data_IF_799698770974
#
_entry.id   IF_799698770974
#
_cell.length_a   1.000
_cell.length_b   1.000
_cell.length_c   1.000
_cell.angle_alpha   90.00
_cell.angle_beta   90.00
_cell.angle_gamma   90.00
#
_symmetry.space_group_name_H-M   'P 1'
#
loop_
_entity.id
_entity.type
_entity.pdbx_description
1 polymer ?
#
# COMPACT_ATOMS: atom_id res chain seq x y z
N UNK A 1 14.09 11.33 31.75
CA UNK A 1 13.41 10.54 31.45
C UNK A 1 12.00 10.51 29.99
N UNK A 2 12.19 11.98 29.74
CA UNK A 2 11.70 12.50 28.51
C UNK A 2 12.19 12.27 26.65
N UNK A 3 13.50 12.03 26.83
CA UNK A 3 14.10 11.65 25.06
C UNK A 3 13.26 10.35 24.47
N UNK A 4 12.56 9.41 25.08
CA UNK A 4 12.34 8.29 23.54
C UNK A 4 10.94 8.73 23.69
N UNK A 5 10.23 9.08 24.46
CA UNK A 5 8.97 9.63 24.36
C UNK A 5 8.91 10.84 23.11
N UNK A 6 9.40 11.88 23.28
CA UNK A 6 10.17 12.85 22.42
C UNK A 6 10.35 12.48 20.90
N UNK A 7 10.89 11.32 20.85
CA UNK A 7 11.43 10.67 19.80
C UNK A 7 10.29 10.01 18.95
N UNK A 8 9.80 9.11 19.42
CA UNK A 8 8.61 8.42 19.30
C UNK A 8 7.42 9.38 18.61
N UNK A 9 7.43 10.46 19.72
CA UNK A 9 6.22 11.31 18.92
C UNK A 9 6.67 12.02 17.62
N UNK A 10 7.94 12.24 17.35
CA UNK A 10 8.34 13.28 16.20
C UNK A 10 8.07 12.27 14.93
N UNK A 11 8.34 10.80 15.24
CA UNK A 11 8.41 10.10 14.19
C UNK A 11 6.64 9.63 13.76
N UNK A 12 5.73 9.62 14.89
CA UNK A 12 4.32 9.64 14.27
C UNK A 12 4.00 11.40 13.64
N UNK A 13 4.65 12.10 14.14
CA UNK A 13 4.39 13.36 13.47
C UNK A 13 4.28 13.39 11.67
N UNK A 14 5.97 12.89 11.46
CA UNK A 14 6.45 13.12 10.37
C UNK A 14 5.66 12.35 9.36
N UNK A 15 5.42 10.66 10.22
CA UNK A 15 4.57 9.80 9.01
C UNK A 15 3.31 10.19 9.10
N UNK A 16 2.59 11.29 9.71
CA UNK A 16 1.24 11.31 9.71
C UNK A 16 1.17 12.49 8.52
N UNK A 17 1.86 13.55 9.35
CA UNK A 17 2.41 14.90 7.87
C UNK A 17 2.62 14.12 6.33
N UNK A 18 3.72 12.97 6.46
CA UNK A 18 3.80 12.94 5.16
C UNK A 18 2.68 11.56 4.29
N UNK A 19 2.59 10.93 4.85
CA UNK A 19 1.34 10.48 4.81
C UNK A 19 0.01 11.39 4.36
N UNK A 20 -0.28 12.25 4.80
CA UNK A 20 -1.11 13.29 4.23
C UNK A 20 -0.72 14.71 2.98
N UNK A 21 0.57 13.73 2.88
CA UNK A 21 1.40 14.95 1.93
C UNK A 21 1.46 16.02 1.96
N UNK A 22 2.06 16.69 3.30
CA UNK A 22 1.77 17.73 4.40
C UNK A 22 3.09 18.19 4.16
N UNK A 23 3.99 19.78 4.45
CA UNK A 23 4.77 19.98 4.96
C UNK A 23 5.19 20.88 6.03
N UNK A 24 3.57 21.72 5.95
CA UNK A 24 3.35 22.09 7.08
C UNK A 24 2.42 21.49 8.26
N UNK A 25 2.91 21.45 9.34
CA UNK A 25 2.30 20.80 10.60
C UNK A 25 1.32 21.71 11.64
N UNK A 26 0.31 21.80 11.22
CA UNK A 26 -0.86 22.85 12.42
C UNK A 26 -0.33 21.75 14.17
N UNK A 27 -0.70 22.55 14.78
CA UNK A 27 -1.26 22.55 16.33
C UNK A 27 -2.47 21.00 16.48
N UNK A 28 -2.93 20.63 15.14
CA UNK A 28 -4.02 19.85 14.93
C UNK A 28 -3.27 18.51 14.67
N UNK A 29 -2.22 18.71 14.04
CA UNK A 29 -1.42 17.29 12.95
C UNK A 29 -0.72 17.02 14.01
N UNK A 30 -0.29 17.53 14.82
CA UNK A 30 0.71 17.10 16.15
C UNK A 30 0.27 16.60 16.93
N UNK A 31 -1.04 17.14 17.77
CA UNK A 31 -2.05 16.56 18.31
C UNK A 31 -2.86 15.11 18.10
N UNK A 32 -3.26 15.03 16.45
CA UNK A 32 -3.53 14.12 16.29
C UNK A 32 -2.25 12.93 15.84
N UNK A 33 -1.48 13.39 15.04
CA UNK A 33 0.03 12.43 15.47
C UNK A 33 0.27 11.64 16.39
N UNK A 34 -0.04 12.25 17.98
CA UNK A 34 0.11 11.95 19.50
C UNK A 34 -0.85 10.78 19.47
N UNK A 35 -2.21 11.55 18.99
CA UNK A 35 -3.30 10.62 19.90
C UNK A 35 -3.38 9.35 18.93
N UNK A 36 -3.38 9.41 17.19
CA UNK A 36 -2.96 8.50 16.72
C UNK A 36 -2.20 7.48 17.18
N UNK A 37 -0.82 7.72 17.85
CA UNK A 37 0.21 7.04 18.04
C UNK A 37 0.07 6.21 19.70
N UNK A 38 -1.05 6.47 20.71
CA UNK A 38 -1.03 6.16 21.91
C UNK A 38 -2.38 6.07 21.88
N UNK A 39 -3.26 5.78 21.00
CA UNK A 39 -4.69 5.94 21.36
C UNK A 39 -5.48 5.34 19.95
N UNK A 40 -4.71 4.66 19.12
CA UNK A 40 -5.53 4.53 17.62
C UNK A 40 -7.11 4.48 17.31
N UNK A 41 -7.58 3.19 18.00
CA UNK A 41 -8.82 3.10 18.02
C UNK A 41 -10.09 4.93 18.52
N UNK A 42 -9.28 5.89 18.85
CA UNK A 42 -9.38 7.00 19.79
C UNK A 42 -9.94 7.74 18.45
N UNK A 43 -8.29 7.72 17.56
CA UNK A 43 -8.47 8.66 16.65
C UNK A 43 -9.36 7.96 15.22
N UNK A 44 -9.39 6.65 15.27
CA UNK A 44 -10.25 6.16 14.72
C UNK A 44 -11.95 6.81 14.33
N UNK A 45 -12.07 6.79 15.72
CA UNK A 45 -13.68 7.13 15.93
C UNK A 45 -13.70 8.91 15.40
N UNK A 46 -12.65 9.46 15.83
CA UNK A 46 -13.13 11.23 15.40
C UNK A 46 -12.75 11.19 14.33
N UNK A 47 -12.11 10.57 13.42
CA UNK A 47 -11.70 10.91 12.04
C UNK A 47 -12.87 10.19 11.28
N UNK A 48 -13.63 9.23 11.55
CA UNK A 48 -14.42 8.87 10.86
C UNK A 48 -15.80 8.12 11.50
N UNK A 49 -17.18 8.60 11.15
CA UNK A 49 -18.37 7.52 11.79
C UNK A 49 -18.24 6.31 11.67
N UNK A 50 -18.50 5.71 12.90
CA UNK A 50 -18.61 3.99 12.36
C UNK A 50 -20.35 3.68 12.94
N UNK A 51 -20.98 3.95 12.09
CA UNK A 51 -22.49 3.16 11.78
C UNK A 51 -22.35 1.80 11.49
N UNK A 52 -22.82 1.31 12.16
CA UNK A 52 -23.34 -0.49 11.90
C UNK A 52 -24.54 -0.50 10.92
N UNK A 53 -25.70 0.26 10.98
CA UNK A 53 -26.83 -0.32 10.83
C UNK A 53 -26.77 -0.30 9.44
N UNK A 54 -28.23 -0.67 8.56
CA UNK A 54 -28.73 0.00 7.35
C UNK A 54 -28.45 1.30 7.18
N UNK A 55 -28.07 1.99 5.68
CA UNK A 55 -28.63 3.10 5.04
C UNK A 55 -30.05 3.10 5.07
N UNK A 56 -30.27 4.40 5.22
CA UNK A 56 -31.59 4.83 5.62
C UNK A 56 -31.72 6.13 4.95
N UNK A 57 -32.85 6.47 4.37
CA UNK A 57 -33.49 7.71 4.04
C UNK A 57 -33.10 9.07 5.13
N UNK A 58 -32.51 10.17 4.64
CA UNK A 58 -31.88 11.20 5.23
C UNK A 58 -31.01 11.02 5.75
N UNK A 59 -29.78 9.70 5.97
CA UNK A 59 -28.39 9.57 6.46
C UNK A 59 -27.89 10.45 5.08
N UNK A 60 -26.41 10.57 5.85
CA UNK A 60 -25.39 11.38 4.67
C UNK A 60 -24.35 10.34 4.67
N UNK A 61 -24.02 9.97 3.58
CA UNK A 61 -23.03 8.77 3.23
C UNK A 61 -22.22 9.05 2.51
N UNK A 62 -21.04 8.22 2.31
CA UNK A 62 -19.90 8.16 1.24
C UNK A 62 -20.45 6.58 0.57
N UNK A 63 -20.21 7.46 -1.44
CA UNK A 63 -20.64 6.58 -2.46
C UNK A 63 -18.85 5.50 -2.44
N UNK A 64 -19.07 4.56 -1.91
CA UNK A 64 -17.77 3.36 -2.05
C UNK A 64 -17.66 2.98 -3.80
N UNK A 65 -18.76 2.76 -4.48
CA UNK A 65 -18.47 2.19 -5.63
C UNK A 65 -19.23 3.29 -6.70
N UNK A 66 -18.97 3.01 -7.79
CA UNK A 66 -19.30 3.22 -9.15
C UNK A 66 -18.90 4.57 -9.57
N UNK A 67 -19.71 5.59 -10.65
CA UNK A 67 -19.47 6.56 -11.14
C UNK A 67 -18.85 7.99 -10.77
N UNK A 68 -19.30 7.66 -9.40
CA UNK A 68 -19.78 9.16 -8.25
C UNK A 68 -18.79 8.14 -6.87
N UNK A 69 -18.03 7.05 -6.89
CA UNK A 69 -17.13 6.81 -5.74
C UNK A 69 -16.45 7.47 -5.51
N UNK A 70 -16.29 7.56 -4.07
CA UNK A 70 -15.54 8.53 -2.84
C UNK A 70 -16.32 9.66 -2.50
N UNK A 71 -17.35 10.57 -3.33
CA UNK A 71 -18.11 11.33 -2.85
C UNK A 71 -19.32 11.57 -1.86
N UNK A 72 -19.59 12.27 -1.33
CA UNK A 72 -20.64 12.19 -0.13
C UNK A 72 -22.01 13.20 -0.66
N UNK A 73 -22.88 12.33 0.16
CA UNK A 73 -24.10 13.25 0.28
C UNK A 73 -25.08 12.51 0.71
N UNK A 74 -26.54 13.10 0.81
CA UNK A 74 -27.77 12.54 1.75
C UNK A 74 -28.42 11.41 0.80
N UNK A 75 -28.93 10.47 1.00
CA UNK A 75 -30.04 9.50 0.76
C UNK A 75 -31.35 10.28 0.31
N UNK A 76 -31.81 10.82 -0.90
CA UNK A 76 -33.24 11.00 -0.90
C UNK A 76 -34.17 10.18 -1.21
N UNK A 77 -33.50 8.96 -1.82
CA UNK A 77 -34.85 7.95 -2.29
C UNK A 77 -34.07 6.76 -1.72
N UNK A 78 -35.13 5.47 -1.80
CA UNK A 78 -34.85 4.40 -1.77
C UNK A 78 -35.92 3.40 -2.57
N UNK A 79 -35.45 2.96 -3.30
CA UNK A 79 -36.61 1.35 -3.82
C UNK A 79 -36.31 0.52 -3.43
N UNK A 80 -37.81 0.23 -2.72
CA UNK A 80 -37.73 -1.20 -2.15
C UNK A 80 -38.34 -2.14 -2.49
N UNK A 81 -38.74 -2.18 -4.06
CA UNK A 81 -39.75 -2.57 -5.03
C UNK A 81 -39.19 -4.29 -5.76
N UNK A 82 -37.80 -4.16 -5.70
CA UNK A 82 -36.87 -4.73 -6.34
C UNK A 82 -35.28 -5.00 -5.74
N UNK A 83 -35.15 -6.61 -5.28
CA UNK A 83 -34.03 -7.05 -4.72
C UNK A 83 -32.59 -7.28 -5.16
N UNK A 84 -31.74 -6.20 -5.00
CA UNK A 84 -31.62 -5.41 -3.99
C UNK A 84 -31.43 -3.96 -3.80
N UNK A 85 -32.20 -3.75 -2.74
CA UNK A 85 -32.72 -2.45 -2.25
C UNK A 85 -31.64 -1.29 -2.75
N UNK A 86 -32.02 -0.74 -3.71
CA UNK A 86 -30.95 0.34 -3.81
C UNK A 86 -31.16 1.90 -3.40
N UNK A 87 -30.43 2.83 -3.11
CA UNK A 87 -30.26 3.98 -2.70
C UNK A 87 -30.27 5.10 -3.68
N UNK A 88 -30.53 6.46 -3.77
CA UNK A 88 -30.43 6.98 -4.76
C UNK A 88 -29.31 8.27 -3.61
N UNK A 89 -28.70 8.60 -3.85
CA UNK A 89 -27.81 9.72 -3.12
C UNK A 89 -27.48 11.39 -3.63
N UNK A 90 -27.92 11.93 -3.39
CA UNK A 90 -27.60 13.90 -3.62
C UNK A 90 -26.60 14.23 -2.81
N UNK A 91 -25.60 13.94 -4.11
CA UNK A 91 -23.68 14.95 -4.33
C UNK A 91 -23.45 15.92 -3.86
N UNK A 92 -24.55 16.99 -4.30
CA UNK A 92 -23.99 18.42 -3.99
C UNK A 92 -25.02 19.10 -4.00
N UNK A 93 -25.41 19.62 -2.66
CA UNK A 93 -26.59 20.88 -2.60
C UNK A 93 -27.80 20.93 -3.74
N UNK A 94 -28.16 19.38 -3.82
CA UNK A 94 -29.44 20.15 -4.43
C UNK A 94 -29.35 19.29 -6.10
N UNK A 95 -28.59 19.21 -6.53
CA UNK A 95 -28.13 19.55 -8.21
C UNK A 95 -27.32 17.94 -8.68
N UNK A 96 -26.41 17.19 -8.14
CA UNK A 96 -26.16 15.98 -8.90
C UNK A 96 -26.92 14.93 -8.32
N UNK A 97 -27.29 13.95 -9.31
CA UNK A 97 -28.05 12.52 -8.43
C UNK A 97 -26.49 11.43 -8.43
N UNK A 98 -26.32 10.51 -7.34
CA UNK A 98 -25.83 9.38 -8.21
C UNK A 98 -26.89 8.53 -8.90
N UNK A 99 -26.47 7.60 -9.32
CA UNK A 99 -26.62 6.32 -10.28
C UNK A 99 -27.79 5.78 -8.73
N UNK A 100 -28.73 4.47 -9.38
CA UNK A 100 -29.20 3.86 -7.93
C UNK A 100 -27.94 2.95 -7.66
N UNK A 101 -27.45 3.07 -6.54
CA UNK A 101 -26.58 2.06 -5.70
C UNK A 101 -27.42 1.29 -4.91
N UNK A 102 -26.39 -0.31 -4.48
CA UNK A 102 -26.79 -1.18 -4.00
C UNK A 102 -26.56 -0.44 -2.52
N UNK A 103 -27.05 -1.13 -1.24
CA UNK A 103 -26.94 -0.51 0.20
C UNK A 103 -25.25 -0.66 0.30
N UNK A 104 -24.77 -1.91 -0.29
CA UNK A 104 -23.76 -1.96 0.05
C UNK A 104 -22.34 -1.09 -0.50
N UNK A 105 -22.61 -0.80 -1.38
CA UNK A 105 -22.23 0.71 -2.29
C UNK A 105 -21.99 1.92 -1.49
N UNK A 106 -22.58 2.04 -0.67
CA UNK A 106 -22.89 3.39 0.41
C UNK A 106 -22.24 3.30 1.87
N UNK A 107 -21.60 3.67 2.51
CA UNK A 107 -21.02 3.92 3.71
C UNK A 107 -21.69 5.25 4.38
N UNK A 108 -22.96 4.55 5.15
CA UNK A 108 -23.24 5.38 5.92
C UNK A 108 -22.99 6.45 7.10
N UNK A 109 -23.52 7.43 7.69
CA UNK A 109 -22.67 8.11 8.86
C UNK A 109 -23.73 7.59 9.86
N UNK A 110 -25.19 7.51 9.67
CA UNK A 110 -26.00 7.43 10.68
C UNK A 110 -27.02 8.73 11.04
N UNK A 111 -26.47 9.79 10.85
CA UNK A 111 -26.60 11.18 10.76
C UNK A 111 -27.38 11.77 9.78
N UNK A 112 -28.57 12.04 10.00
CA UNK A 112 -29.87 12.44 9.67
C UNK A 112 -29.01 14.31 8.99
N UNK A 113 -28.46 14.17 7.33
CA UNK A 113 -28.17 15.19 6.40
C UNK A 113 -27.11 16.20 6.88
N UNK A 114 -26.19 16.51 5.99
CA UNK A 114 -24.73 17.38 5.96
C UNK A 114 -24.55 17.87 7.36
N UNK A 115 -25.91 18.61 7.59
CA UNK A 115 -25.75 19.53 9.05
C UNK A 115 -25.63 18.81 10.22
N UNK A 116 -25.88 18.20 10.64
CA UNK A 116 -25.46 17.02 11.89
C UNK A 116 -24.35 16.46 11.68
N UNK A 117 -23.79 16.27 10.24
CA UNK A 117 -22.71 15.51 9.89
C UNK A 117 -21.67 16.82 10.29
N UNK A 118 -21.69 18.50 9.78
CA UNK A 118 -20.92 19.08 9.78
C UNK A 118 -20.71 19.28 11.69
N UNK A 119 -21.81 19.40 12.62
CA UNK A 119 -22.09 19.86 13.68
C UNK A 119 -21.00 18.26 14.33
N UNK A 120 -21.17 16.65 14.00
CA UNK A 120 -20.45 15.92 14.53
C UNK A 120 -19.10 15.86 14.45
N UNK A 121 -18.74 15.93 12.84
CA UNK A 121 -17.65 15.82 11.92
C UNK A 121 -16.91 17.15 11.62
N UNK A 122 -17.52 18.01 11.74
CA UNK A 122 -16.74 19.58 11.05
C UNK A 122 -15.24 19.33 11.47
N UNK A 123 -14.89 20.34 10.61
CA UNK A 123 -13.29 20.61 11.86
C UNK A 123 -13.08 21.13 12.66
N UNK A 124 -14.18 22.48 13.42
CA UNK A 124 -14.33 22.66 15.18
C UNK A 124 -14.59 21.42 16.06
N UNK A 125 -15.75 20.91 15.70
CA UNK A 125 -15.77 19.48 16.69
C UNK A 125 -14.81 18.59 16.19
N UNK A 126 -13.93 18.09 15.28
CA UNK A 126 -12.75 17.71 15.23
C UNK A 126 -11.61 17.89 15.82
N UNK A 127 -11.51 19.47 15.99
CA UNK A 127 -10.17 19.89 16.80
C UNK A 127 -10.98 20.26 18.60
N UNK A 128 -12.19 20.11 18.83
CA UNK A 128 -12.53 19.70 20.21
C UNK A 128 -12.26 18.29 20.58
N UNK A 129 -12.72 17.42 19.87
CA UNK A 129 -12.36 16.11 20.27
C UNK A 129 -11.40 15.57 20.28
N UNK A 130 -10.04 16.17 19.23
CA UNK A 130 -8.83 15.91 19.08
C UNK A 130 -8.29 16.50 20.32
N UNK A 131 -8.56 17.50 20.84
CA UNK A 131 -8.25 18.32 22.64
C UNK A 131 -8.37 17.87 23.57
N UNK A 132 -9.66 17.46 23.58
CA UNK A 132 -10.19 16.13 24.88
C UNK A 132 -9.49 14.70 24.72
N UNK A 133 -9.14 14.34 23.72
CA UNK A 133 -8.33 12.97 23.60
C UNK A 133 -6.85 13.02 23.78
N UNK A 134 -6.56 14.45 23.93
CA UNK A 134 -4.91 14.58 24.04
C UNK A 134 -5.00 14.86 25.27
N UNK A 135 -5.76 15.10 26.05
CA UNK A 135 -6.34 15.65 27.51
C UNK A 135 -6.06 14.49 28.39
N UNK A 136 -6.61 13.22 28.10
CA UNK A 136 -6.72 11.96 28.41
C UNK A 136 -5.72 11.00 28.31
N UNK A 137 -4.74 11.78 27.18
CA UNK A 137 -3.25 10.57 27.21
C UNK A 137 -2.48 10.59 28.43
N UNK A 138 -1.78 9.86 28.14
CA UNK A 138 -0.37 9.35 29.67
C UNK A 138 0.17 10.38 29.64
N UNK A 139 0.69 10.63 30.83
CA UNK A 139 1.48 11.64 31.18
C UNK A 139 2.31 11.83 30.56
N UNK A 140 3.45 10.79 29.88
CA UNK A 140 4.34 10.99 29.26
C UNK A 140 4.37 11.80 27.84
N UNK A 141 3.02 11.35 27.27
CA UNK A 141 2.99 11.47 25.97
C UNK A 141 2.53 13.11 26.25
N UNK A 142 1.54 13.77 27.18
CA UNK A 142 1.52 14.84 27.43
C UNK A 142 2.66 15.52 27.21
N UNK A 143 3.64 15.46 28.27
CA UNK A 143 5.32 16.11 28.35
C UNK A 143 5.99 16.17 27.42
N UNK A 144 5.79 15.18 26.35
CA UNK A 144 6.13 15.05 25.61
C UNK A 144 5.62 15.96 24.39
N UNK A 145 4.36 16.28 24.29
CA UNK A 145 3.51 17.21 23.27
C UNK A 145 3.88 18.95 23.56
N UNK A 146 3.82 19.10 25.03
CA UNK A 146 4.45 20.26 25.75
C UNK A 146 5.83 20.70 25.30
N UNK A 147 6.64 19.75 25.64
CA UNK A 147 8.18 19.68 25.11
C UNK A 147 8.43 20.16 23.66
N UNK A 148 7.46 19.51 22.74
CA UNK A 148 7.53 19.89 21.39
C UNK A 148 7.17 21.42 21.11
N UNK A 149 6.12 22.02 22.10
CA UNK A 149 5.98 22.82 21.72
C UNK A 149 6.99 24.18 22.28
N UNK A 150 6.82 24.14 23.31
CA UNK A 150 8.18 24.89 23.92
C UNK A 150 9.44 24.94 23.31
N UNK A 151 9.70 23.49 22.79
CA UNK A 151 11.18 24.14 22.52
C UNK A 151 11.35 24.35 21.18
N UNK A 152 10.11 24.19 20.51
CA UNK A 152 10.23 25.11 18.94
C UNK A 152 9.76 26.28 19.03
N UNK A 153 9.21 26.68 20.00
CA UNK A 153 8.88 28.15 19.91
C UNK A 153 10.42 28.71 20.87
N UNK A 154 10.57 28.24 21.50
CA UNK A 154 12.10 28.52 22.19
C UNK A 154 13.01 28.33 21.13
N UNK A 155 13.05 28.12 19.78
CA UNK A 155 14.90 27.75 19.05
C UNK A 155 15.10 26.36 19.88
N UNK A 156 14.80 25.76 20.87
CA UNK A 156 15.48 24.60 21.27
C UNK A 156 15.11 23.26 20.31
N UNK A 157 14.60 23.32 19.49
CA UNK A 157 14.55 21.96 18.90
C UNK A 157 14.69 22.00 16.99
N UNK A 158 16.09 21.72 17.07
CA UNK A 158 16.55 22.36 15.53
C UNK A 158 15.88 21.30 14.43
N UNK A 159 14.63 20.25 14.88
CA UNK A 159 14.61 19.41 13.88
C UNK A 159 13.04 20.15 13.28
N UNK A 160 12.76 20.82 13.78
CA UNK A 160 12.01 21.61 13.44
C UNK A 160 12.10 22.90 13.51
N UNK A 161 11.29 23.99 12.41
CA UNK A 161 11.30 25.42 12.48
C UNK A 161 10.15 25.98 12.72
N UNK A 162 10.01 26.55 13.64
CA UNK A 162 8.70 27.15 13.88
C UNK A 162 8.09 28.23 12.41
N UNK A 163 6.76 27.99 12.14
CA UNK A 163 6.60 29.07 10.86
C UNK A 163 5.41 30.60 11.60
N UNK A 164 4.53 29.70 12.54
CA UNK A 164 3.74 30.76 13.49
C UNK A 164 3.51 29.98 14.63
N UNK A 165 3.36 31.19 15.43
CA UNK A 165 3.31 31.01 17.34
C UNK A 165 1.59 30.42 17.13
N UNK A 166 0.73 31.24 16.90
CA UNK A 166 -0.37 31.15 17.49
C UNK A 166 -1.26 31.54 15.94
N UNK A 167 -2.30 30.79 15.34
CA UNK A 167 -2.21 29.17 15.21
C UNK A 167 -0.77 28.67 15.19
N UNK A 168 -0.91 27.58 16.08
CA UNK A 168 1.09 26.73 15.94
C UNK A 168 1.73 26.03 14.86
N UNK A 169 2.18 26.72 13.90
CA UNK A 169 2.95 26.12 12.16
C UNK A 169 4.21 25.68 12.68
N UNK A 170 4.19 24.51 12.44
CA UNK A 170 5.52 24.04 12.21
C UNK A 170 5.71 23.17 11.27
N UNK A 171 7.33 23.08 10.92
CA UNK A 171 7.66 22.35 9.82
C UNK A 171 9.40 21.53 9.85
N UNK A 172 9.16 20.33 9.35
CA UNK A 172 11.00 20.04 9.55
C UNK A 172 12.06 21.01 9.12
N UNK A 173 13.00 21.26 9.65
CA UNK A 173 13.81 21.96 9.08
C UNK A 173 14.35 21.71 7.96
N UNK A 174 14.40 20.66 7.62
CA UNK A 174 15.22 19.98 6.36
C UNK A 174 14.08 19.13 5.57
N UNK A 175 14.08 18.95 4.17
CA UNK A 175 13.41 18.41 3.44
C UNK A 175 13.34 16.53 4.00
N UNK A 176 14.17 16.59 4.23
CA UNK A 176 14.62 14.85 3.93
C UNK A 176 14.58 14.33 5.88
N UNK A 177 14.33 15.63 6.66
CA UNK A 177 14.04 14.70 8.14
C UNK A 177 12.44 14.27 8.45
N UNK A 178 11.77 14.98 7.54
CA UNK A 178 10.31 14.34 7.48
C UNK A 178 10.70 12.96 6.78
N UNK A 179 11.46 12.83 5.71
CA UNK A 179 10.98 11.41 4.61
C UNK A 179 12.05 10.73 5.71
N UNK A 180 13.15 11.18 6.18
CA UNK A 180 13.73 10.36 7.32
C UNK A 180 12.82 9.53 8.57
N UNK A 181 12.53 10.42 9.36
CA UNK A 181 11.30 10.37 10.38
C UNK A 181 10.79 9.19 9.98
N UNK A 182 10.09 9.56 8.40
CA UNK A 182 8.40 8.72 8.12
C UNK A 182 9.80 7.24 7.85
N UNK A 183 10.87 7.19 7.25
CA UNK A 183 11.27 5.64 7.58
C UNK A 183 11.38 5.11 8.21
N UNK A 184 11.58 5.91 9.22
CA UNK A 184 12.14 5.00 10.73
C UNK A 184 11.06 4.84 11.52
N UNK A 185 9.94 5.13 11.76
CA UNK A 185 8.58 5.04 11.73
C UNK A 185 8.39 3.86 10.64
N UNK A 186 8.02 3.96 9.69
CA UNK A 186 7.53 2.68 9.24
C UNK A 186 8.08 1.60 9.68
N UNK A 187 9.81 1.55 9.50
CA UNK A 187 10.36 0.11 10.17
C UNK A 187 9.97 -0.20 11.76
N UNK A 188 9.86 0.78 12.23
CA UNK A 188 9.12 0.34 13.38
C UNK A 188 7.81 -0.52 13.50
N UNK A 189 6.96 -0.77 12.41
CA UNK A 189 5.92 -1.80 12.45
C UNK A 189 4.72 -0.79 13.12
N UNK A 190 4.75 0.28 13.99
CA UNK A 190 3.94 0.80 14.80
C UNK A 190 2.59 1.50 13.97
N UNK A 191 3.08 2.06 13.04
CA UNK A 191 2.27 3.21 12.44
C UNK A 191 1.80 2.19 11.21
N UNK A 192 0.12 2.49 10.96
CA UNK A 192 -0.75 2.05 10.07
C UNK A 192 -0.92 3.45 9.28
N UNK A 193 -1.10 3.28 7.74
CA UNK A 193 -0.95 4.39 6.79
C UNK A 193 -3.02 4.93 7.22
N UNK A 194 -2.85 6.29 7.32
CA UNK A 194 -4.37 7.17 7.53
C UNK A 194 -5.30 6.87 7.00
N UNK A 195 -6.44 6.73 7.39
CA UNK A 195 -7.92 6.34 6.43
C UNK A 195 -7.75 7.41 5.00
N UNK A 196 -7.71 6.73 3.92
CA UNK A 196 -7.60 7.97 2.93
C UNK A 196 -6.20 8.11 1.97
N UNK A 197 -5.30 7.32 2.71
CA UNK A 197 -3.65 7.75 2.22
C UNK A 197 -4.05 6.31 1.41
N UNK A 198 -2.90 7.00 0.09
CA UNK A 198 -2.81 6.14 -0.91
C UNK A 198 -1.86 4.67 -0.15
N UNK A 199 -1.66 3.64 -1.44
CA UNK A 199 -1.35 2.33 -0.68
C UNK A 199 -0.07 2.59 -1.15
N UNK A 200 0.79 1.55 -0.44
CA UNK A 200 2.98 1.74 -1.44
C UNK A 200 2.59 1.65 -2.65
N UNK A 201 2.11 0.53 -3.39
CA UNK A 201 2.06 -0.05 -4.51
C UNK A 201 1.38 1.22 -5.78
N UNK A 202 1.06 2.53 -4.72
CA UNK A 202 0.23 3.53 -5.77
C UNK A 202 0.86 5.10 -4.78
N UNK A 203 1.97 4.93 -4.55
CA UNK A 203 2.68 6.37 -3.90
C UNK A 203 2.85 7.11 -5.14
N UNK A 204 3.23 8.38 -5.22
CA UNK A 204 3.55 9.25 -6.17
C UNK A 204 5.12 9.68 -5.86
N UNK A 205 5.46 10.42 -6.29
CA UNK A 205 6.96 10.45 -6.41
C UNK A 205 7.47 11.25 -4.91
N UNK A 206 6.46 11.92 -4.40
CA UNK A 206 6.49 12.39 -2.77
C UNK A 206 7.34 11.62 -2.25
N UNK A 207 6.82 9.90 -2.17
CA UNK A 207 7.65 9.01 -1.68
C UNK A 207 8.81 8.48 -1.82
N UNK A 208 9.50 9.02 -2.93
CA UNK A 208 10.93 7.88 -3.60
C UNK A 208 11.67 8.14 -2.44
N UNK A 209 12.04 9.54 -1.59
CA UNK A 209 13.16 10.14 -0.79
C UNK A 209 12.99 8.79 0.48
N UNK A 210 12.04 8.89 1.12
CA UNK A 210 11.27 7.74 1.90
C UNK A 210 11.12 6.54 1.89
N UNK A 211 11.44 5.73 0.80
CA UNK A 211 11.82 4.77 0.13
C UNK A 211 13.17 4.03 -0.32
N UNK A 212 13.93 5.05 -0.70
CA UNK A 212 15.27 4.53 -0.48
C UNK A 212 16.19 5.22 0.57
N UNK A 213 15.20 6.46 1.76
CA UNK A 213 16.03 6.25 3.33
C UNK A 213 15.76 4.52 3.74
N UNK A 214 14.15 4.24 3.35
CA UNK A 214 13.79 2.93 4.25
C UNK A 214 14.57 2.03 4.02
N UNK A 215 15.10 1.76 2.43
CA UNK A 215 15.58 0.58 2.13
C UNK A 215 17.32 0.62 2.74
N UNK A 216 17.38 1.60 2.63
CA UNK A 216 19.52 1.98 3.51
C UNK A 216 19.06 1.43 4.91
N UNK A 217 17.72 1.50 5.56
CA UNK A 217 17.82 1.08 6.84
C UNK A 217 17.55 -0.41 6.95
N UNK A 218 17.22 -1.02 5.68
CA UNK A 218 17.40 -2.25 5.62
C UNK A 218 16.26 -2.88 5.71
N UNK A 219 16.17 -4.45 6.10
CA UNK A 219 14.81 -5.57 5.85
C UNK A 219 13.42 -5.29 6.94
N UNK A 220 13.63 -4.71 7.38
CA UNK A 220 12.44 -3.67 9.05
C UNK A 220 11.82 -3.12 7.62
N UNK A 221 12.20 -2.43 6.96
CA UNK A 221 11.14 -0.80 6.50
C UNK A 221 10.25 -1.85 4.94
N UNK A 222 10.34 -3.02 4.76
CA UNK A 222 9.51 -3.81 3.73
C UNK A 222 8.58 -4.27 4.77
N UNK A 223 8.99 -4.97 5.99
CA UNK A 223 8.16 -5.58 6.94
C UNK A 223 7.14 -4.72 7.50
N UNK A 224 8.05 -3.48 7.79
CA UNK A 224 7.29 -1.92 8.29
C UNK A 224 6.20 -1.66 7.19
N UNK A 225 6.79 -1.50 6.01
CA UNK A 225 5.59 -1.42 4.90
C UNK A 225 4.06 -2.53 4.78
N UNK A 226 4.30 -3.48 4.88
CA UNK A 226 3.65 -4.47 5.00
C UNK A 226 2.49 -4.45 5.79
N UNK A 227 2.75 -4.46 7.24
CA UNK A 227 2.53 -4.05 8.99
C UNK A 227 1.43 -2.76 8.51
N UNK A 228 1.98 -1.67 7.98
CA UNK A 228 1.46 -0.34 7.61
C UNK A 228 0.04 -0.15 6.71
N UNK A 229 0.35 -1.18 5.80
CA UNK A 229 -0.43 -1.59 4.45
C UNK A 229 -1.95 -2.32 4.56
N UNK A 230 -3.07 -2.14 4.18
CA UNK A 230 -4.07 -2.92 4.24
C UNK A 230 -4.26 -4.38 3.91
N UNK A 231 -3.01 -4.50 3.20
CA UNK A 231 -2.99 -5.85 2.54
C UNK A 231 -2.96 -6.98 3.91
N UNK A 232 -4.01 -7.52 3.84
CA UNK A 232 -4.40 -8.85 4.84
C UNK A 232 -3.36 -9.85 4.55
N UNK A 233 -2.84 -10.44 5.38
CA UNK A 233 -2.51 -12.08 5.81
C UNK A 233 -1.55 -12.33 4.90
N UNK A 234 0.01 -11.42 5.07
CA UNK A 234 1.13 -11.64 3.82
C UNK A 234 1.04 -12.51 2.89
N UNK A 235 -0.14 -12.43 2.06
CA UNK A 235 -0.79 -12.21 0.69
C UNK A 235 -0.51 -11.05 -0.24
N UNK A 236 0.60 -10.82 -0.93
CA UNK A 236 0.24 -9.33 -1.56
C UNK A 236 -0.20 -9.99 -3.03
N UNK A 237 -1.77 -9.88 -3.07
CA UNK A 237 -2.30 -9.67 -4.29
C UNK A 237 -2.56 -8.36 -5.34
N UNK A 238 -1.61 -7.96 -5.98
CA UNK A 238 -1.34 -6.76 -6.57
C UNK A 238 -1.91 -6.38 -7.89
N UNK A 239 -2.67 -7.94 -8.18
CA UNK A 239 -3.02 -7.85 -9.66
C UNK A 239 -3.84 -6.83 -10.26
N UNK A 240 -3.48 -5.82 -11.27
CA UNK A 240 -3.72 -4.87 -12.09
C UNK A 240 -4.10 -3.41 -11.39
N UNK A 241 -3.38 -3.90 -9.61
CA UNK A 241 -3.37 -2.44 -8.71
C UNK A 241 -1.86 -1.56 -8.64
N UNK A 242 -0.84 -1.48 -9.24
CA UNK A 242 0.39 -0.72 -9.02
C UNK A 242 -0.11 0.18 -10.39
N UNK A 243 -0.58 1.79 -9.63
CA UNK A 243 -0.74 2.79 -10.25
C UNK A 243 0.46 4.06 -9.59
N UNK A 244 0.08 5.30 -9.92
CA UNK A 244 0.59 5.96 -9.12
C UNK A 244 1.99 6.75 -10.09
N UNK A 245 3.22 7.13 -9.29
CA UNK A 245 4.26 6.99 -10.11
C UNK A 245 4.88 5.93 -9.89
N UNK A 246 4.94 5.44 -11.66
CA UNK A 246 5.91 4.11 -11.66
C UNK A 246 6.94 3.47 -10.75
N UNK A 247 7.73 4.09 -10.96
CA UNK A 247 9.12 4.10 -10.07
C UNK A 247 9.26 4.01 -9.20
N UNK A 248 8.45 4.82 -7.77
CA UNK A 248 7.68 5.01 -6.21
C UNK A 248 7.01 3.50 -6.39
N UNK A 249 6.09 3.15 -7.01
CA UNK A 249 5.26 2.30 -6.52
C UNK A 249 6.08 0.77 -6.76
N UNK A 250 6.89 0.50 -7.90
CA UNK A 250 7.77 -0.57 -8.25
C UNK A 250 8.98 -0.39 -7.14
N UNK A 251 9.13 0.33 -6.26
CA UNK A 251 10.41 0.39 -5.59
C UNK A 251 9.66 -0.02 -3.98
N UNK A 252 8.29 0.49 -3.62
CA UNK A 252 7.98 0.13 -2.23
C UNK A 252 7.29 -1.41 -3.04
N UNK A 253 6.73 -1.47 -4.24
CA UNK A 253 6.21 -3.40 -4.56
C UNK A 253 7.88 -4.53 -4.04
N UNK A 254 8.62 -4.03 -4.81
CA UNK A 254 9.83 -4.35 -4.27
C UNK A 254 9.88 -5.05 -3.04
N UNK A 255 10.30 -3.76 -2.32
CA UNK A 255 10.26 -3.61 -0.91
C UNK A 255 9.47 -4.63 -0.02
N UNK A 256 8.19 -4.54 -0.39
CA UNK A 256 7.00 -5.36 0.11
C UNK A 256 7.36 -7.05 -0.21
N UNK A 257 8.02 -6.77 -1.31
CA UNK A 257 8.43 -8.96 -1.84
C UNK A 257 9.06 -8.94 -1.24
N UNK A 258 10.14 -8.68 0.03
CA UNK A 258 11.00 -9.04 0.64
C UNK A 258 10.43 -9.25 2.34
N UNK A 259 9.24 -8.69 2.50
CA UNK A 259 8.26 -8.92 3.67
C UNK A 259 7.02 -10.55 3.48
N UNK A 260 7.05 -10.62 1.92
CA UNK A 260 5.58 -11.49 2.18
C UNK A 260 6.04 -12.72 1.43
N UNK A 261 5.78 -13.98 1.79
CA UNK A 261 5.98 -15.17 0.87
C UNK A 261 5.34 -15.10 -0.35
N UNK A 262 3.95 -14.41 -0.53
CA UNK A 262 3.15 -14.42 -1.55
C UNK A 262 2.66 -13.29 -2.43
N UNK A 263 3.26 -13.10 -3.56
CA UNK A 263 3.20 -11.59 -4.51
C UNK A 263 2.77 -12.13 -5.81
N UNK A 264 1.14 -11.75 -5.92
CA UNK A 264 0.89 -11.93 -7.36
C UNK A 264 0.68 -10.19 -7.81
N UNK A 265 1.26 -10.26 -8.95
CA UNK A 265 1.48 -9.16 -9.87
C UNK A 265 0.89 -8.94 -11.44
N UNK A 266 -0.03 -10.15 -11.31
CA UNK A 266 -0.44 -10.22 -13.04
C UNK A 266 -1.31 -9.37 -13.50
N UNK A 267 -1.31 -8.70 -14.59
CA UNK A 267 -2.19 -7.76 -15.57
C UNK A 267 -1.69 -6.13 -15.07
N UNK A 268 -0.11 -5.99 -14.53
CA UNK A 268 0.46 -4.69 -14.60
C UNK A 268 1.05 -3.75 -15.40
N UNK A 269 1.10 -4.48 -16.39
CA UNK A 269 1.42 -3.86 -17.71
C UNK A 269 3.13 -3.44 -17.39
N UNK A 270 4.16 -4.62 -16.97
CA UNK A 270 5.03 -4.13 -16.48
C UNK A 270 6.20 -3.94 -17.88
N UNK A 271 6.60 -3.04 -17.54
CA UNK A 271 7.75 -2.30 -18.46
C UNK A 271 9.17 -3.15 -18.51
N UNK A 272 10.15 -2.85 -19.54
CA UNK A 272 11.09 -3.86 -19.80
C UNK A 272 12.06 -3.33 -18.29
N UNK A 273 12.40 -1.89 -17.96
CA UNK A 273 12.97 -1.67 -16.76
C UNK A 273 12.54 -2.15 -15.25
N UNK A 274 11.42 -2.28 -15.20
CA UNK A 274 10.75 -2.39 -14.37
C UNK A 274 10.82 -4.14 -13.89
N UNK A 275 10.84 -4.82 -15.21
CA UNK A 275 11.30 -6.50 -15.15
C UNK A 275 12.43 -6.24 -14.69
N UNK A 276 13.66 -5.46 -15.07
CA UNK A 276 14.64 -5.65 -14.83
C UNK A 276 14.97 -5.42 -12.99
N UNK A 277 14.15 -4.28 -12.85
CA UNK A 277 14.34 -4.28 -11.36
C UNK A 277 13.96 -5.65 -10.72
N UNK A 278 12.44 -6.03 -10.74
CA UNK A 278 12.10 -7.07 -10.36
C UNK A 278 13.45 -8.52 -10.47
N UNK A 279 13.78 -8.64 -11.35
CA UNK A 279 14.76 -9.53 -11.41
C UNK A 279 15.87 -9.74 -10.88
N UNK A 280 16.62 -8.11 -10.39
CA UNK A 280 17.25 -7.74 -9.96
C UNK A 280 16.70 -8.15 -8.21
N UNK A 281 15.92 -7.95 -7.78
CA UNK A 281 15.36 -7.84 -6.67
C UNK A 281 14.83 -9.73 -6.31
N UNK A 282 14.94 -10.05 -7.16
CA UNK A 282 14.63 -11.70 -6.81
C UNK A 282 16.17 -12.56 -6.56
N UNK A 283 16.55 -11.87 -7.31
CA UNK A 283 18.44 -12.62 -7.08
C UNK A 283 18.31 -12.75 -6.46
N UNK A 284 17.98 -11.97 -4.75
CA UNK A 284 18.14 -11.85 -3.40
C UNK A 284 17.55 -11.77 -2.64
N UNK A 285 16.13 -12.31 -3.08
CA UNK A 285 15.03 -12.44 -2.41
C UNK A 285 14.79 -14.11 -1.61
N UNK A 286 14.98 -13.79 -0.78
CA UNK A 286 14.75 -15.37 0.08
C UNK A 286 13.89 -15.72 0.82
N UNK A 287 12.64 -15.10 1.02
CA UNK A 287 11.56 -15.12 1.51
C UNK A 287 10.18 -15.62 0.50
N UNK A 288 10.26 -15.03 -0.66
CA UNK A 288 9.00 -15.41 -1.48
C UNK A 288 9.03 -16.76 -1.82
N UNK A 289 7.40 -17.17 -1.56
CA UNK A 289 7.20 -18.89 -2.15
C UNK A 289 6.68 -18.97 -3.12
N UNK A 290 5.30 -18.05 -3.60
CA UNK A 290 4.56 -17.58 -4.68
C UNK A 290 4.84 -16.24 -5.61
N UNK A 291 4.69 -16.44 -6.58
CA UNK A 291 5.22 -15.31 -7.43
C UNK A 291 4.25 -15.49 -8.54
N UNK A 292 3.41 -14.47 -9.18
CA UNK A 292 2.62 -14.66 -10.16
C UNK A 292 2.71 -13.30 -11.15
N UNK A 293 3.48 -13.40 -12.09
CA UNK A 293 3.50 -12.30 -13.18
C UNK A 293 2.78 -12.54 -14.15
N UNK A 294 1.84 -13.86 -14.88
CA UNK A 294 0.38 -13.59 -15.51
C UNK A 294 0.24 -12.54 -16.11
N UNK A 295 -0.14 -12.46 -17.37
CA UNK A 295 -0.54 -11.28 -18.27
C UNK A 295 0.27 -9.93 -18.38
N UNK A 296 1.44 -10.20 -18.03
CA UNK A 296 2.78 -8.94 -18.01
C UNK A 296 3.50 -9.36 -19.23
N UNK A 297 3.39 -8.61 -20.10
CA UNK A 297 4.41 -8.64 -21.89
C UNK A 297 5.59 -8.76 -21.80
N UNK A 298 6.50 -9.57 -20.95
CA UNK A 298 7.87 -9.78 -19.98
C UNK A 298 8.40 -9.99 -21.86
N UNK A 299 8.03 -10.49 -22.53
CA UNK A 299 8.46 -10.43 -24.23
C UNK A 299 9.36 -11.76 -23.55
N UNK A 300 10.64 -12.52 -24.59
CA UNK A 300 11.09 -13.28 -24.50
C UNK A 300 12.43 -12.96 -23.40
N UNK A 301 13.11 -11.31 -23.86
CA UNK A 301 14.40 -11.66 -23.30
C UNK A 301 13.77 -11.26 -21.73
N UNK A 302 13.07 -10.58 -21.22
CA UNK A 302 12.24 -9.98 -20.27
C UNK A 302 12.15 -11.23 -19.52
N UNK A 303 11.55 -12.61 -19.42
CA UNK A 303 11.55 -13.57 -19.69
C UNK A 303 12.63 -14.49 -19.45
N UNK A 304 13.45 -14.60 -20.28
CA UNK A 304 14.73 -14.99 -20.11
C UNK A 304 16.35 -14.48 -18.79
N UNK A 305 15.83 -12.96 -19.09
CA UNK A 305 16.26 -12.10 -17.86
C UNK A 305 15.81 -12.50 -16.40
N UNK A 306 14.47 -12.58 -16.27
CA UNK A 306 14.16 -13.04 -15.05
C UNK A 306 14.11 -14.50 -14.65
N UNK A 307 13.98 -15.50 -15.48
CA UNK A 307 14.16 -16.96 -15.27
C UNK A 307 15.88 -16.89 -14.33
N UNK A 308 16.59 -16.35 -15.40
CA UNK A 308 17.98 -16.39 -14.94
C UNK A 308 18.26 -15.53 -13.63
N UNK A 309 17.68 -15.04 -13.59
CA UNK A 309 18.07 -14.29 -11.82
C UNK A 309 17.40 -14.96 -10.85
N UNK A 310 15.91 -15.90 -10.75
CA UNK A 310 15.45 -16.94 -10.16
C UNK A 310 16.93 -17.97 -10.17
N UNK A 311 17.16 -18.22 -11.33
CA UNK A 311 18.44 -19.49 -11.39
C UNK A 311 19.69 -19.55 -10.65
N UNK A 312 20.08 -18.30 -10.37
CA UNK A 312 21.10 -17.55 -9.74
C UNK A 312 21.43 -17.58 -8.25
N UNK A 313 20.32 -18.10 -7.66
CA UNK A 313 20.20 -18.51 -6.28
C UNK A 313 19.39 -17.59 -4.92
N UNK A 314 19.18 -16.44 -5.30
CA UNK A 314 18.47 -15.77 -4.02
C UNK A 314 16.63 -16.29 -3.72
N UNK A 315 16.40 -16.65 -4.80
CA UNK A 315 14.83 -17.21 -4.58
C UNK A 315 14.79 -19.01 -4.48
N UNK A 316 16.02 -18.87 -3.51
CA UNK A 316 15.36 -20.64 -2.96
C UNK A 316 14.30 -21.26 -2.57
N UNK A 317 13.81 -20.18 -1.79
CA UNK A 317 12.24 -20.53 -1.41
C UNK A 317 11.03 -20.41 -2.31
N UNK A 318 11.18 -19.85 -3.78
CA UNK A 318 10.63 -19.91 -4.37
C UNK A 318 9.72 -21.51 -4.99
N UNK A 319 8.70 -21.85 -4.77
CA UNK A 319 8.08 -23.12 -4.90
C UNK A 319 7.15 -23.32 -5.89
N UNK A 320 6.68 -21.65 -6.30
CA UNK A 320 5.61 -21.14 -7.15
C UNK A 320 6.36 -20.27 -8.28
N UNK A 321 5.93 -20.58 -9.38
CA UNK A 321 6.06 -19.29 -10.59
C UNK A 321 5.36 -20.01 -11.62
N UNK A 322 4.19 -18.43 -11.89
CA UNK A 322 2.94 -18.25 -13.10
C UNK A 322 3.69 -17.21 -13.84
N UNK A 323 3.81 -17.65 -14.80
CA UNK A 323 4.02 -16.86 -16.45
C UNK A 323 3.27 -16.88 -17.31
N UNK A 324 1.74 -17.32 -16.92
CA UNK A 324 1.05 -17.30 -18.10
C UNK A 324 0.53 -16.35 -18.65
N UNK A 325 0.51 -16.23 -20.14
CA UNK A 325 0.47 -14.95 -21.14
C UNK A 325 1.68 -14.15 -20.98
N UNK A 326 2.85 -14.48 -21.00
CA UNK A 326 3.50 -13.44 -20.61
C UNK A 326 4.95 -13.13 -21.76
N UNK A 327 4.01 -14.18 -22.91
CA UNK A 327 4.86 -13.42 -24.58
C UNK A 327 6.36 -14.33 -24.38
N UNK A 328 6.55 -15.14 -23.71
CA UNK A 328 7.86 -15.93 -23.85
C UNK A 328 7.69 -17.05 -25.04
N UNK A 329 8.98 -17.07 -25.41
CA UNK A 329 9.83 -17.63 -26.63
C UNK A 329 10.67 -18.75 -26.22
N UNK A 330 11.46 -19.60 -27.61
CA UNK A 330 12.38 -20.59 -26.82
C UNK A 330 13.79 -20.34 -26.21
N UNK A 331 13.68 -18.47 -26.45
CA UNK A 331 15.10 -18.13 -25.08
C UNK A 331 14.77 -18.42 -23.32
N UNK A 332 13.05 -17.63 -23.21
CA UNK A 332 12.79 -18.07 -21.36
C UNK A 332 12.70 -19.91 -21.55
N UNK A 333 12.32 -20.55 -22.33
CA UNK A 333 12.42 -22.13 -22.13
C UNK A 333 13.98 -22.60 -22.02
N UNK A 334 14.37 -22.01 -22.48
CA UNK A 334 16.10 -22.15 -22.08
C UNK A 334 16.30 -21.77 -21.32
N UNK A 335 16.25 -20.47 -20.53
CA UNK A 335 16.85 -20.24 -19.35
C UNK A 335 15.53 -20.83 -18.16
N UNK A 336 14.54 -21.18 -18.18
CA UNK A 336 13.94 -21.90 -17.59
C UNK A 336 14.50 -23.35 -16.95
N UNK A 337 14.98 -24.15 -18.27
CA UNK A 337 15.82 -25.19 -17.94
C UNK A 337 16.61 -24.91 -16.60
N UNK A 338 17.43 -24.34 -16.76
CA UNK A 338 18.63 -24.37 -15.66
C UNK A 338 17.48 -23.33 -14.23
N UNK A 339 16.63 -22.62 -14.80
CA UNK A 339 16.07 -22.31 -13.41
C UNK A 339 15.50 -23.30 -12.64
N UNK A 340 14.80 -24.45 -13.17
CA UNK A 340 14.73 -25.88 -12.64
C UNK A 340 15.56 -26.58 -11.81
N UNK A 341 16.65 -26.56 -13.02
CA UNK A 341 18.02 -27.11 -12.12
C UNK A 341 18.65 -26.73 -11.24
N UNK A 342 18.35 -25.63 -10.95
CA UNK A 342 19.29 -24.43 -9.44
C UNK A 342 18.28 -24.09 -8.58
N UNK A 343 17.15 -24.25 -8.90
CA UNK A 343 15.92 -23.76 -7.97
C UNK A 343 15.08 -25.07 -7.34
N UNK A 344 15.56 -25.91 -6.18
CA UNK A 344 15.48 -27.20 -5.26
C UNK A 344 14.13 -26.75 -5.01
N UNK A 345 13.83 -26.00 -4.71
CA UNK A 345 12.05 -25.86 -4.06
C UNK A 345 10.77 -25.65 -4.87
N UNK A 346 11.09 -25.20 -6.38
CA UNK A 346 10.41 -25.10 -7.49
C UNK A 346 9.44 -26.45 -7.71
N UNK A 347 8.46 -26.11 -7.71
CA UNK A 347 7.64 -27.33 -7.44
C UNK A 347 6.68 -27.51 -8.74
N UNK A 348 6.08 -25.74 -8.65
CA UNK A 348 5.02 -25.67 -9.62
C UNK A 348 5.06 -24.79 -10.56
N UNK A 349 5.05 -24.70 -11.91
CA UNK A 349 5.07 -24.03 -12.84
C UNK A 349 4.54 -23.71 -13.77
N UNK A 350 3.63 -22.08 -14.06
CA UNK A 350 2.49 -22.36 -15.04
C UNK A 350 2.73 -21.30 -16.26
N UNK A 351 3.06 -22.05 -17.38
CA UNK A 351 3.29 -21.30 -18.81
C UNK A 351 2.35 -21.32 -19.71
N UNK A 352 1.31 -21.48 -19.20
CA UNK A 352 -0.11 -21.64 -20.46
C UNK A 352 0.13 -20.15 -21.47
N UNK A 353 -0.52 -20.42 -22.14
CA UNK A 353 -0.39 -19.13 -23.44
C UNK A 353 1.02 -18.50 -23.62
N UNK A 354 1.56 -19.18 -24.00
CA UNK A 354 2.71 -18.49 -24.56
C UNK A 354 3.43 -19.04 -25.94
N UNK A 355 4.62 -18.65 -26.18
CA UNK A 355 5.28 -19.40 -27.56
C UNK A 355 6.45 -20.09 -27.53
N UNK A 356 6.50 -21.01 -26.28
CA UNK A 356 7.93 -21.46 -25.74
C UNK A 356 8.61 -21.98 -27.15
N UNK A 357 8.79 -22.39 -28.61
CA UNK A 357 9.25 -23.13 -29.64
C UNK A 357 9.53 -22.42 -30.63
N UNK A 358 9.22 -21.33 -30.48
CA UNK A 358 9.61 -19.59 -31.43
C UNK A 358 8.60 -19.39 -32.98
N UNK A 359 7.45 -19.53 -32.09
CA UNK A 359 6.37 -20.76 -33.53
C UNK A 359 6.33 -21.83 -34.35
N UNK A 360 6.83 -22.93 -33.16
CA UNK A 360 7.45 -24.07 -34.02
C UNK A 360 8.11 -24.11 -34.78
N UNK A 361 9.48 -23.78 -35.00
CA UNK A 361 11.07 -22.91 -35.40
C UNK A 361 11.98 -23.55 -34.65
N UNK A 362 11.85 -23.55 -33.22
CA UNK A 362 13.35 -23.78 -32.35
C UNK A 362 12.39 -24.50 -31.57
N UNK A 363 13.19 -25.85 -31.65
CA UNK A 363 12.43 -26.50 -30.35
C UNK A 363 13.71 -26.50 -29.12
N UNK A 364 14.65 -26.64 -29.01
CA UNK A 364 15.93 -26.55 -28.65
C UNK A 364 15.81 -26.02 -26.77
N UNK A 365 15.02 -24.95 -26.95
CA UNK A 365 14.38 -24.34 -25.53
C UNK A 365 13.67 -25.30 -24.84
N UNK A 366 12.84 -25.97 -25.68
CA UNK A 366 11.60 -26.89 -25.16
C UNK A 366 12.19 -28.63 -24.84
N UNK A 367 13.38 -28.48 -25.61
CA UNK A 367 13.97 -29.81 -25.19
C UNK A 367 14.96 -29.96 -24.34
N UNK A 368 16.04 -28.58 -23.66
CA UNK A 368 16.92 -28.49 -22.89
C UNK A 368 15.69 -28.06 -21.64
N UNK A 369 14.32 -27.83 -21.55
CA UNK A 369 13.43 -27.86 -20.35
C UNK A 369 12.93 -29.13 -19.95
N UNK A 370 12.55 -29.67 -21.34
CA UNK A 370 12.43 -31.59 -20.65
C UNK A 370 13.09 -32.16 -19.93
N UNK A 371 14.72 -32.22 -20.58
CA UNK A 371 15.80 -32.64 -20.00
C UNK A 371 16.23 -32.47 -18.14
N UNK A 372 15.76 -31.09 -18.20
CA UNK A 372 15.95 -30.37 -17.13
C UNK A 372 14.57 -30.70 -15.73
N UNK A 373 13.37 -31.12 -16.86
CA UNK A 373 12.25 -31.80 -15.76
C UNK A 373 12.37 -33.01 -15.72
N UNK A 374 13.01 -33.75 -16.31
CA UNK A 374 13.25 -35.40 -15.75
C UNK A 374 14.12 -35.42 -15.40
N UNK A 375 15.24 -34.56 -14.86
CA UNK A 375 16.55 -34.63 -13.55
C UNK A 375 16.03 -33.99 -12.58
N UNK A 376 14.95 -33.47 -12.47
CA UNK A 376 14.53 -32.35 -11.07
C UNK A 376 13.55 -33.22 -10.71
N UNK A 377 13.92 -33.53 -9.50
CA UNK A 377 13.15 -33.99 -8.31
C UNK A 377 12.06 -33.52 -7.50
N UNK A 378 12.37 -32.03 -7.74
CA UNK A 378 11.47 -30.93 -6.65
C UNK A 378 9.87 -30.73 -7.74
N UNK A 379 10.03 -30.57 -9.09
CA UNK A 379 8.79 -30.55 -10.06
C UNK A 379 8.26 -31.42 -10.11
N UNK A 380 6.64 -30.83 -9.52
CA UNK A 380 5.91 -31.83 -9.38
C UNK A 380 4.43 -31.31 -10.22
N UNK A 381 4.21 -30.25 -10.84
CA UNK A 381 2.90 -29.83 -11.65
C UNK A 381 3.74 -28.90 -12.68
N UNK A 382 3.62 -29.33 -14.29
CA UNK A 382 3.81 -28.00 -14.80
C UNK A 382 2.36 -28.10 -15.85
N UNK A 383 2.06 -26.71 -16.18
CA UNK A 383 1.03 -26.28 -16.90
C UNK A 383 1.45 -25.73 -17.98
N UNK A 384 0.97 -26.13 -19.35
CA UNK A 384 2.04 -25.85 -20.56
C UNK A 384 1.04 -25.55 -22.05
N UNK A 385 -0.18 -26.06 -21.25
CA UNK A 385 -1.66 -25.54 -22.26
C UNK A 385 -1.26 -24.08 -23.32
N UNK A 386 -1.76 -24.46 -24.20
CA UNK A 386 -1.46 -23.23 -25.68
C UNK A 386 -0.28 -22.84 -25.66
N UNK A 387 0.84 -23.84 -25.74
CA UNK A 387 2.24 -23.02 -26.03
C UNK A 387 2.52 -23.41 -27.68
#
# INVERSE_FOLDING_TARGET
MEGPRLASLLEAVAYQAHAAERRVISEEHLISAAVGFAAPEKLAAIVRPSFTGSPEVGHYVQVLRGGHAGLHGVIEREDATELPFCVRVDLATGSTRSEWLARDDVQSTGLEGKEAFEQAYGADARSAALRRAASELPMSMRKALQAVRERVVDGRLPLLSLLQADPLELQFSHLSFQEFFTARATCSGHYKLPAGAAEPWRWSAWWSNTLRLGQELGTDFGRGLLHGSRALDGRLNLSGAIAGHRPTAMAAVLALSYAAPSCGLSQNSLSSPEIHALAEALSLNSVLVHLDLSKNALKDDGGAMLLEAVARGGSRSLASLRLVACSLGSQSARRLAACVQHSPSLSCIALQMNALTSHGRDYDGVLALATALGASPSVTSIDLRFN
#
